data_IF_596829455534
#
_entry.id   IF_596829455534
#
_cell.length_a   1.000
_cell.length_b   1.000
_cell.length_c   1.000
_cell.angle_alpha   90.00
_cell.angle_beta   90.00
_cell.angle_gamma   90.00
#
_symmetry.space_group_name_H-M   'P 1'
#
loop_
_entity.id
_entity.type
_entity.pdbx_description
1 polymer ?
#
# COMPACT_ATOMS: atom_id res chain seq x y z
N UNK A 1 -3.14 -27.30 -26.73
CA UNK A 1 -1.96 -26.75 -26.10
C UNK A 1 -2.37 -24.77 -26.98
N UNK A 2 -1.96 -23.95 -26.73
CA UNK A 2 -1.42 -22.94 -27.81
C UNK A 2 -0.69 -21.82 -27.33
N UNK A 3 -0.13 -21.16 -27.77
CA UNK A 3 1.10 -20.45 -27.50
C UNK A 3 0.71 -18.74 -28.16
N UNK A 4 0.57 -17.53 -27.66
CA UNK A 4 0.59 -16.80 -28.20
C UNK A 4 1.66 -16.01 -27.88
N UNK A 5 1.97 -14.97 -28.72
CA UNK A 5 3.45 -13.78 -28.81
C UNK A 5 2.69 -12.86 -28.71
N UNK A 6 3.44 -12.05 -27.78
CA UNK A 6 2.75 -10.03 -27.27
C UNK A 6 4.02 -9.60 -27.00
N UNK A 7 4.92 -9.77 -27.58
CA UNK A 7 6.44 -8.94 -28.16
C UNK A 7 6.25 -7.71 -28.64
N UNK A 8 7.42 -6.72 -29.19
CA UNK A 8 6.92 -5.52 -29.70
C UNK A 8 6.60 -5.50 -30.99
N UNK A 9 7.11 -6.79 -32.03
CA UNK A 9 6.75 -7.03 -33.54
C UNK A 9 5.52 -7.03 -33.53
N UNK A 10 4.58 -7.70 -32.86
CA UNK A 10 3.17 -8.08 -32.71
C UNK A 10 2.35 -7.17 -32.14
N UNK A 11 2.87 -6.05 -31.25
CA UNK A 11 2.23 -5.00 -31.01
C UNK A 11 1.53 -3.88 -31.47
N UNK A 12 0.61 -3.38 -31.33
CA UNK A 12 0.03 -2.38 -32.38
C UNK A 12 0.73 -1.07 -31.53
N UNK A 13 1.40 -0.15 -32.67
CA UNK A 13 1.70 1.30 -32.10
C UNK A 13 0.94 2.27 -31.65
N UNK A 14 0.99 3.16 -30.83
CA UNK A 14 0.01 4.41 -30.56
C UNK A 14 0.62 5.33 -30.38
N UNK A 15 0.22 6.09 -31.35
CA UNK A 15 0.85 7.76 -31.32
C UNK A 15 0.12 9.28 -31.56
N UNK A 16 -1.65 8.82 -30.95
CA UNK A 16 -1.98 9.46 -30.40
C UNK A 16 -1.76 10.71 -29.47
N UNK A 17 -2.52 11.96 -29.12
CA UNK A 17 -2.91 12.48 -27.71
C UNK A 17 -1.51 12.65 -26.54
N UNK A 18 -0.27 12.98 -27.20
CA UNK A 18 0.55 12.97 -26.89
C UNK A 18 1.66 11.66 -26.92
N UNK A 19 0.76 10.39 -26.92
CA UNK A 19 1.55 9.14 -26.62
C UNK A 19 2.45 8.28 -27.58
N UNK A 20 3.86 7.44 -27.19
CA UNK A 20 4.37 7.01 -28.23
C UNK A 20 4.41 5.36 -27.65
N UNK A 21 3.92 4.86 -27.89
CA UNK A 21 4.19 3.28 -27.40
C UNK A 21 3.09 2.52 -28.22
N UNK A 22 3.71 1.29 -27.63
CA UNK A 22 3.06 -0.06 -28.49
C UNK A 22 1.97 -0.60 -27.44
N UNK A 23 1.22 -1.60 -28.19
CA UNK A 23 -0.06 -2.36 -27.50
C UNK A 23 -0.14 -3.31 -27.66
N UNK A 24 0.02 -4.57 -26.73
CA UNK A 24 -0.66 -6.02 -27.22
C UNK A 24 -1.37 -6.83 -26.21
N UNK A 25 -3.05 -6.38 -27.05
CA UNK A 25 -3.73 -7.38 -25.78
C UNK A 25 -3.70 -8.62 -25.91
N UNK A 26 -4.06 -9.02 -24.37
CA UNK A 26 -3.92 -10.72 -23.97
C UNK A 26 -5.34 -10.95 -24.32
N UNK A 27 -6.27 -10.31 -23.86
CA UNK A 27 -7.85 -9.93 -23.88
C UNK A 27 -8.47 -9.71 -24.52
N UNK A 28 -9.69 -9.93 -24.84
CA UNK A 28 -10.22 -8.91 -26.01
C UNK A 28 -11.18 -8.39 -25.36
N UNK A 29 -11.75 -7.24 -25.96
CA UNK A 29 -12.83 -6.11 -25.47
C UNK A 29 -14.35 -6.46 -24.74
N UNK A 30 -14.49 -7.74 -24.63
CA UNK A 30 -15.38 -8.18 -24.16
C UNK A 30 -15.57 -8.77 -22.28
N UNK A 31 -13.93 -8.84 -22.20
CA UNK A 31 -13.37 -9.53 -21.13
C UNK A 31 -14.01 -8.51 -19.96
N UNK A 32 -14.43 -8.93 -18.97
CA UNK A 32 -14.52 -8.35 -17.54
C UNK A 32 -13.32 -7.69 -17.28
N UNK A 33 -11.88 -8.10 -16.88
CA UNK A 33 -10.96 -7.53 -17.00
C UNK A 33 -9.69 -7.67 -18.39
N UNK A 34 -9.43 -6.59 -18.79
CA UNK A 34 -8.58 -6.63 -19.79
C UNK A 34 -6.62 -6.64 -19.57
N UNK A 35 -6.49 -7.67 -20.03
CA UNK A 35 -5.22 -7.75 -19.72
C UNK A 35 -4.38 -7.22 -20.89
N UNK A 36 -3.55 -6.37 -20.95
CA UNK A 36 -2.45 -5.97 -21.96
C UNK A 36 -1.06 -5.67 -21.85
N UNK A 37 0.03 -5.99 -23.09
CA UNK A 37 1.30 -5.66 -22.17
C UNK A 37 1.31 -4.58 -23.16
N UNK A 38 2.27 -3.88 -22.57
CA UNK A 38 2.34 -2.23 -23.14
C UNK A 38 4.29 -2.00 -23.19
N UNK A 39 4.61 -1.74 -24.35
CA UNK A 39 6.07 -1.17 -24.13
C UNK A 39 5.95 0.05 -24.83
N UNK A 40 7.05 0.90 -24.04
CA UNK A 40 7.44 1.96 -24.41
C UNK A 40 8.99 2.02 -24.71
N UNK A 41 9.09 2.63 -25.59
CA UNK A 41 10.52 2.93 -26.30
C UNK A 41 10.95 3.39 -25.22
N UNK A 42 12.13 4.11 -25.47
CA UNK A 42 13.06 5.46 -25.14
C UNK A 42 12.59 6.88 -25.22
N UNK A 43 12.08 7.39 -24.53
CA UNK A 43 11.44 8.84 -24.26
C UNK A 43 10.48 8.49 -24.88
N UNK A 44 9.97 7.11 -24.79
CA UNK A 44 8.38 6.79 -25.07
C UNK A 44 7.28 7.58 -23.56
N UNK A 45 5.92 8.03 -24.19
CA UNK A 45 4.96 8.01 -22.90
C UNK A 45 3.55 7.44 -23.36
N UNK A 46 2.97 7.37 -22.61
CA UNK A 46 1.42 7.13 -22.36
C UNK A 46 0.59 8.86 -21.95
N UNK A 47 0.23 8.83 -22.97
CA UNK A 47 -0.04 10.95 -22.85
C UNK A 47 -0.96 11.05 -21.42
N UNK A 48 -1.21 11.91 -20.90
CA UNK A 48 -1.70 12.45 -19.79
C UNK A 48 -3.35 11.83 -19.96
N UNK A 49 -4.64 11.29 -19.39
CA UNK A 49 -5.85 11.01 -19.27
C UNK A 49 -6.70 10.33 -18.52
N UNK A 50 -7.88 10.60 -18.23
CA UNK A 50 -8.60 10.03 -17.42
C UNK A 50 -8.41 8.61 -17.36
N UNK A 51 -8.48 7.64 -16.22
CA UNK A 51 -8.15 6.02 -16.16
C UNK A 51 -10.05 6.27 -16.66
N UNK A 52 -10.28 5.06 -17.72
CA UNK A 52 -11.21 4.69 -17.70
C UNK A 52 -12.43 3.56 -16.63
N UNK A 53 -11.56 2.65 -16.04
CA UNK A 53 -11.54 1.93 -15.11
C UNK A 53 -10.59 1.55 -14.51
N UNK A 54 -11.02 1.04 -13.36
CA UNK A 54 -9.29 0.55 -12.31
C UNK A 54 -8.07 0.14 -13.26
N UNK A 55 -7.39 0.64 -12.96
CA UNK A 55 -5.94 0.42 -13.41
C UNK A 55 -5.01 0.46 -13.04
N UNK A 56 -4.51 -0.97 -13.10
CA UNK A 56 -2.86 -1.61 -12.66
C UNK A 56 -1.59 -1.40 -13.77
N UNK A 57 -0.86 -0.67 -13.36
CA UNK A 57 0.71 -0.70 -14.14
C UNK A 57 1.83 -1.37 -14.02
N UNK A 58 2.07 -2.51 -14.07
CA UNK A 58 2.88 -3.32 -13.10
C UNK A 58 4.24 -3.22 -14.06
N UNK A 59 5.44 -2.67 -14.23
CA UNK A 59 6.39 -2.77 -14.46
C UNK A 59 6.83 -3.77 -14.48
N UNK A 60 7.30 -5.00 -15.44
CA UNK A 60 7.82 -6.28 -15.84
C UNK A 60 9.52 -6.26 -16.21
N UNK A 61 10.04 -5.47 -16.91
CA UNK A 61 11.27 -4.83 -17.69
C UNK A 61 11.53 -3.10 -17.46
N UNK A 62 12.91 -2.69 -17.69
CA UNK A 62 13.08 -1.74 -18.12
C UNK A 62 12.95 -0.84 -16.59
N UNK A 63 12.53 0.62 -17.18
CA UNK A 63 12.53 2.20 -16.18
C UNK A 63 11.75 3.05 -16.51
N UNK A 64 11.14 3.54 -16.10
CA UNK A 64 9.73 4.24 -16.01
C UNK A 64 9.65 5.07 -14.54
N UNK A 65 8.47 6.45 -15.00
CA UNK A 65 8.16 7.38 -14.21
C UNK A 65 6.61 6.89 -14.60
N UNK A 66 5.56 6.95 -13.45
CA UNK A 66 4.15 7.11 -13.61
C UNK A 66 3.87 9.09 -12.38
N UNK A 67 2.47 9.81 -13.08
CA UNK A 67 2.21 10.75 -12.75
C UNK A 67 1.08 10.07 -12.60
N UNK A 68 0.15 10.89 -11.35
CA UNK A 68 -1.22 10.33 -10.76
C UNK A 68 -1.67 12.24 -11.11
N UNK A 69 -3.42 12.26 -10.42
CA UNK A 69 -3.26 14.05 -10.56
C UNK A 69 -3.03 14.76 -10.47
N UNK A 70 -1.86 14.73 -9.28
CA UNK A 70 -1.10 15.98 -8.57
C UNK A 70 0.37 16.10 -9.66
N UNK A 71 0.87 15.34 -10.58
CA UNK A 71 0.99 15.29 -12.32
C UNK A 71 2.64 15.32 -11.46
N UNK A 72 2.99 14.70 -10.34
CA UNK A 72 4.06 14.20 -9.82
C UNK A 72 4.99 13.09 -10.55
N UNK A 73 5.75 12.93 -10.86
CA UNK A 73 6.65 12.12 -11.25
C UNK A 73 7.40 11.18 -10.46
N UNK A 74 7.00 9.49 -10.57
CA UNK A 74 7.04 9.32 -9.68
C UNK A 74 7.90 7.65 -10.13
N UNK A 75 9.21 7.30 -9.49
CA UNK A 75 10.18 6.64 -10.26
C UNK A 75 9.47 5.13 -10.23
N UNK A 76 9.27 4.29 -11.35
CA UNK A 76 8.87 2.77 -11.12
C UNK A 76 9.64 1.81 -12.35
N UNK A 77 9.78 0.87 -11.61
CA UNK A 77 10.45 -0.19 -12.48
C UNK A 77 10.48 -1.46 -11.93
N UNK A 78 10.99 -2.60 -12.34
CA UNK A 78 10.47 -3.85 -12.06
C UNK A 78 10.26 -4.50 -10.74
N UNK A 79 9.29 -5.20 -10.68
CA UNK A 79 8.56 -5.50 -9.45
C UNK A 79 7.71 -4.72 -9.05
N UNK A 80 7.42 -3.00 -9.65
CA UNK A 80 6.68 -2.41 -8.78
C UNK A 80 5.39 -1.88 -9.77
N UNK A 81 4.39 -2.02 -9.22
CA UNK A 81 2.99 -1.39 -10.10
C UNK A 81 2.05 0.11 -9.64
N UNK A 82 1.79 1.07 -10.35
CA UNK A 82 0.93 2.24 -10.33
C UNK A 82 -0.55 1.44 -10.14
N UNK A 83 -1.43 1.97 -9.66
CA UNK A 83 -2.88 1.75 -9.34
C UNK A 83 -3.44 3.16 -9.68
N UNK A 84 -4.31 3.09 -10.22
CA UNK A 84 -5.57 4.79 -11.05
C UNK A 84 -6.51 4.08 -10.63
N UNK A 85 -7.42 4.80 -10.07
CA UNK A 85 -8.75 4.70 -9.89
C UNK A 85 -9.86 5.59 -11.00
N UNK A 86 -11.03 4.71 -11.09
CA UNK A 86 -11.86 5.10 -12.54
C UNK A 86 -11.99 7.03 -12.05
N UNK A 87 -11.71 7.47 -13.15
CA UNK A 87 -11.81 9.14 -13.43
C UNK A 87 -10.41 9.77 -13.06
N UNK A 88 -9.00 9.03 -12.61
CA UNK A 88 -8.11 9.94 -12.12
C UNK A 88 -7.46 10.09 -13.39
N UNK A 89 -6.93 11.25 -13.27
CA UNK A 89 -5.87 11.77 -14.18
C UNK A 89 -4.84 11.04 -14.32
N UNK A 90 -4.17 10.46 -15.24
CA UNK A 90 -2.62 9.73 -14.85
C UNK A 90 -1.67 10.03 -16.15
N UNK A 91 -0.89 9.41 -16.18
CA UNK A 91 0.48 9.74 -17.31
C UNK A 91 1.43 8.40 -16.76
N UNK A 92 2.31 8.04 -17.67
CA UNK A 92 3.11 7.11 -17.52
C UNK A 92 4.39 7.40 -18.88
N UNK A 93 5.56 6.98 -18.31
CA UNK A 93 6.58 6.94 -19.48
C UNK A 93 8.07 6.58 -19.18
N UNK A 94 8.72 6.76 -20.07
CA UNK A 94 10.43 5.83 -19.83
C UNK A 94 11.43 6.81 -20.45
N UNK A 95 12.54 6.95 -20.00
CA UNK A 95 13.72 7.67 -20.45
C UNK A 95 14.20 6.92 -21.85
N UNK A 96 14.46 5.44 -20.68
CA UNK A 96 15.49 4.47 -21.09
C UNK A 96 14.85 3.24 -22.17
N UNK A 97 12.81 3.14 -21.79
CA UNK A 97 12.35 2.43 -22.17
C UNK A 97 11.52 0.85 -21.51
N UNK A 98 10.52 0.65 -21.32
CA UNK A 98 9.93 0.11 -20.60
C UNK A 98 9.07 -1.24 -21.14
N UNK A 99 8.82 -2.32 -20.61
CA UNK A 99 7.52 -2.81 -20.62
C UNK A 99 6.93 -3.32 -19.74
N UNK A 100 5.86 -3.00 -19.37
CA UNK A 100 4.42 -3.31 -18.73
C UNK A 100 3.79 -4.09 -18.94
N UNK A 101 2.58 -4.73 -17.76
CA UNK A 101 1.43 -5.30 -17.84
C UNK A 101 0.62 -4.43 -17.33
N UNK A 102 -0.72 -4.22 -18.06
CA UNK A 102 -1.63 -3.23 -17.94
C UNK A 102 -3.04 -4.32 -17.99
N UNK A 103 -3.77 -3.83 -16.22
CA UNK A 103 -4.86 -5.00 -16.10
C UNK A 103 -5.02 -3.60 -15.99
N UNK A 104 -6.67 -3.93 -16.80
CA UNK A 104 -8.09 -2.80 -16.75
C UNK A 104 -9.44 -3.45 -16.36
N UNK A 105 -10.28 -2.93 -15.37
CA UNK A 105 -11.46 -3.68 -15.02
C UNK A 105 -11.64 -3.62 -13.72
N UNK A 106 -12.81 -4.65 -13.48
CA UNK A 106 -12.82 -5.24 -11.70
C UNK A 106 -11.95 -5.92 -10.94
N UNK A 107 -11.31 -5.58 -10.43
CA UNK A 107 -10.12 -6.52 -9.59
C UNK A 107 -9.73 -5.96 -8.45
N UNK A 108 -9.39 -6.81 -7.34
CA UNK A 108 -8.90 -6.57 -6.33
C UNK A 108 -7.25 -6.26 -6.44
N UNK A 109 -6.42 -5.64 -6.00
CA UNK A 109 -4.94 -5.85 -5.17
C UNK A 109 -4.31 -6.40 -3.78
N UNK A 110 -3.45 -7.02 -3.74
CA UNK A 110 -3.49 -7.61 -2.81
C UNK A 110 -1.90 -7.46 -2.58
N UNK A 111 -1.04 -6.62 -3.74
CA UNK A 111 0.31 -6.07 -3.40
C UNK A 111 0.89 -5.29 -2.52
N UNK A 112 1.64 -5.47 -1.78
CA UNK A 112 1.70 -4.18 -0.82
C UNK A 112 1.79 -2.84 -1.10
N UNK A 113 1.01 -1.82 -0.79
CA UNK A 113 1.10 -0.44 -1.26
C UNK A 113 2.12 -0.20 -0.61
N UNK A 114 3.02 0.33 -1.34
CA UNK A 114 4.73 0.76 -1.16
C UNK A 114 4.22 2.74 -1.01
N UNK A 115 4.64 3.20 0.12
CA UNK A 115 4.69 4.72 0.14
C UNK A 115 5.47 5.43 -0.87
N UNK A 116 5.39 6.25 -1.51
CA UNK A 116 6.51 6.48 -2.44
C UNK A 116 6.80 7.80 -2.06
N UNK A 117 5.82 8.69 -1.01
CA UNK A 117 6.76 9.89 -0.14
C UNK A 117 6.02 9.07 1.61
N UNK A 118 7.71 9.10 2.09
CA UNK A 118 7.89 9.20 3.10
C UNK A 118 8.09 10.57 3.95
N UNK A 119 6.83 10.84 4.54
CA UNK A 119 7.60 11.59 5.83
C UNK A 119 7.37 11.41 7.21
N UNK A 120 8.27 11.66 7.84
CA UNK A 120 8.50 11.54 9.12
C UNK A 120 8.17 13.09 9.64
N UNK A 121 7.10 13.05 10.43
CA UNK A 121 6.20 14.12 10.90
C UNK A 121 6.83 14.07 12.23
N UNK A 122 6.56 15.60 12.85
CA UNK A 122 7.19 16.05 13.85
C UNK A 122 5.53 15.15 15.14
N UNK A 123 5.87 14.72 16.59
CA UNK A 123 4.61 14.52 17.27
C UNK A 123 3.61 15.35 16.87
N UNK A 124 2.38 14.72 16.85
CA UNK A 124 1.37 15.06 16.62
C UNK A 124 0.17 15.00 17.90
N UNK A 125 -0.01 15.72 18.32
CA UNK A 125 -1.00 15.40 19.84
C UNK A 125 -1.95 15.07 18.95
N UNK A 126 -2.90 15.28 18.04
CA UNK A 126 -3.86 14.56 17.51
C UNK A 126 -4.23 12.97 17.17
N UNK A 127 -3.01 11.77 17.22
CA UNK A 127 -2.57 10.58 16.82
C UNK A 127 -3.59 10.01 17.80
N UNK A 128 -3.38 9.88 18.94
CA UNK A 128 -4.67 9.35 20.26
C UNK A 128 -5.92 9.66 19.36
N UNK A 129 -6.40 10.85 19.18
CA UNK A 129 -7.66 11.06 18.70
C UNK A 129 -7.93 9.96 17.20
N UNK A 130 -7.14 10.22 16.47
CA UNK A 130 -6.99 9.29 14.89
C UNK A 130 -6.99 7.60 15.56
N UNK A 131 -6.63 7.57 16.34
CA UNK A 131 -6.27 5.94 16.91
C UNK A 131 -8.25 5.86 17.27
N UNK A 132 -8.66 6.60 18.18
CA UNK A 132 -9.84 6.54 19.04
C UNK A 132 -11.43 6.94 17.83
N UNK A 133 -10.66 7.07 16.47
CA UNK A 133 -11.97 7.20 15.27
C UNK A 133 -11.39 6.01 14.89
N UNK A 134 -10.76 5.42 14.26
CA UNK A 134 -10.34 3.97 13.98
C UNK A 134 -10.57 2.79 15.16
N UNK A 135 -10.70 3.06 16.34
CA UNK A 135 -10.91 2.30 17.33
C UNK A 135 -12.64 1.96 17.11
N UNK A 136 -13.24 3.09 17.16
CA UNK A 136 -14.96 3.12 17.06
C UNK A 136 -15.53 2.70 15.78
N UNK A 137 -14.60 2.53 14.98
CA UNK A 137 -15.20 1.91 13.81
C UNK A 137 -15.09 0.45 13.84
N UNK A 138 -13.94 -0.03 14.15
CA UNK A 138 -13.88 -1.17 14.55
C UNK A 138 -14.12 -2.28 15.40
N UNK A 139 -14.67 -1.49 16.94
CA UNK A 139 -14.35 -2.26 18.06
C UNK A 139 -16.04 -2.63 18.01
N UNK A 140 -17.04 -1.95 17.20
CA UNK A 140 -18.33 -2.92 17.70
C UNK A 140 -18.40 -4.32 17.11
N UNK A 141 -17.43 -4.34 15.88
CA UNK A 141 -17.86 -5.30 15.11
C UNK A 141 -17.12 -6.21 15.50
N UNK A 142 -15.90 -6.45 16.59
CA UNK A 142 -15.32 -7.53 17.04
C UNK A 142 -15.57 -7.43 18.84
N UNK A 143 -15.87 -6.50 19.24
CA UNK A 143 -16.37 -6.60 20.59
C UNK A 143 -16.66 -7.83 21.62
N UNK A 144 -17.45 -8.60 20.67
CA UNK A 144 -17.66 -9.86 21.44
C UNK A 144 -16.86 -11.36 21.79
N UNK A 145 -15.86 -10.65 20.66
CA UNK A 145 -14.47 -11.60 20.49
C UNK A 145 -13.04 -11.40 20.84
N UNK A 146 -13.16 -10.20 20.47
CA UNK A 146 -11.36 -9.38 20.90
C UNK A 146 -11.75 -8.67 22.13
N UNK A 147 -10.51 -9.17 23.02
CA UNK A 147 -10.48 -8.34 24.61
C UNK A 147 -10.28 -7.15 24.34
N UNK A 148 -9.23 -6.53 23.46
CA UNK A 148 -9.13 -4.85 23.19
C UNK A 148 -8.65 -4.45 22.08
N UNK A 149 -8.48 -3.00 21.78
CA UNK A 149 -7.59 -3.31 20.66
C UNK A 149 -6.56 -2.09 21.08
N UNK A 150 -5.36 -2.15 20.97
CA UNK A 150 -4.33 -1.43 21.17
C UNK A 150 -3.50 -0.02 19.76
N UNK A 151 -3.05 0.47 20.55
CA UNK A 151 -2.52 1.48 19.85
C UNK A 151 -1.49 1.43 19.93
N UNK A 152 -0.14 0.93 18.49
CA UNK A 152 0.66 0.77 18.67
C UNK A 152 1.71 1.40 17.90
N UNK A 153 3.10 0.73 17.27
CA UNK A 153 3.45 1.49 16.35
C UNK A 153 4.05 2.99 17.02
N UNK A 154 4.73 3.88 16.47
CA UNK A 154 5.43 5.19 16.23
C UNK A 154 4.76 6.32 16.94
N UNK A 155 3.24 6.03 16.20
CA UNK A 155 2.48 7.02 16.60
C UNK A 155 1.67 6.87 18.20
N UNK A 156 1.68 5.95 18.84
CA UNK A 156 1.09 5.85 20.44
C UNK A 156 2.71 6.12 21.28
N UNK A 157 3.58 6.59 20.93
CA UNK A 157 4.40 6.97 21.61
C UNK A 157 4.14 8.57 21.76
N UNK A 158 4.03 9.57 22.93
CA UNK A 158 4.00 10.77 22.68
C UNK A 158 5.50 11.31 22.82
N UNK A 159 5.52 13.10 21.85
CA UNK A 159 6.67 13.16 21.80
C UNK A 159 7.55 12.35 20.54
N UNK A 160 7.34 11.36 20.14
CA UNK A 160 8.33 10.45 19.27
C UNK A 160 7.83 11.32 17.57
N UNK A 161 8.81 11.57 16.80
CA UNK A 161 8.34 11.49 15.35
C UNK A 161 8.39 9.93 14.78
N UNK A 162 7.08 10.33 14.06
CA UNK A 162 6.30 9.34 12.82
C UNK A 162 6.33 9.61 11.98
N UNK A 163 5.64 8.13 10.74
CA UNK A 163 4.63 8.53 9.62
C UNK A 163 3.31 8.74 10.39
N UNK A 164 2.83 9.67 9.69
CA UNK A 164 1.17 10.04 10.25
C UNK A 164 0.54 9.04 9.89
N UNK A 165 0.72 7.35 10.43
CA UNK A 165 -0.13 6.46 10.21
C UNK A 165 -0.15 5.54 11.66
N UNK A 166 -1.24 5.48 11.60
CA UNK A 166 -1.70 4.79 12.97
C UNK A 166 -1.65 3.51 12.87
N UNK A 167 -0.84 2.76 13.37
CA UNK A 167 -1.00 1.16 13.61
C UNK A 167 -1.37 1.04 15.13
N UNK A 168 -2.71 -0.11 14.57
CA UNK A 168 -3.32 -0.88 15.43
C UNK A 168 -3.70 -2.45 15.61
N UNK A 169 -3.15 -3.14 16.87
CA UNK A 169 -3.47 -4.43 17.08
C UNK A 169 -5.13 -4.83 17.51
N UNK A 170 -5.61 -5.50 17.07
CA UNK A 170 -6.72 -6.17 17.90
C UNK A 170 -6.66 -7.41 18.49
N UNK A 171 -6.70 -7.63 19.68
CA UNK A 171 -6.49 -8.83 20.39
C UNK A 171 -7.24 -9.68 21.42
N UNK A 172 -6.83 -10.65 20.83
CA UNK A 172 -7.83 -11.88 21.70
C UNK A 172 -7.25 -12.84 21.88
N UNK A 173 -7.80 -13.86 22.75
CA UNK A 173 -6.94 -14.38 23.80
C UNK A 173 -6.71 -15.57 23.56
N UNK A 174 -7.26 -16.61 22.33
CA UNK A 174 -6.94 -17.70 21.71
C UNK A 174 -6.70 -17.53 20.37
N UNK A 175 -6.24 -18.55 19.83
CA UNK A 175 -6.28 -19.01 18.66
C UNK A 175 -7.27 -19.22 17.30
N UNK A 176 -8.36 -19.94 18.54
CA UNK A 176 -9.76 -19.82 17.95
C UNK A 176 -10.75 -19.20 17.50
N UNK A 177 -10.17 -18.02 18.01
CA UNK A 177 -10.81 -16.94 18.32
C UNK A 177 -10.57 -15.61 17.20
N UNK A 178 -9.22 -15.90 16.60
CA UNK A 178 -8.74 -15.20 15.13
C UNK A 178 -9.29 -15.41 14.13
N UNK A 179 -10.43 -16.24 13.93
CA UNK A 179 -10.59 -16.90 12.54
C UNK A 179 -11.74 -16.17 12.16
N UNK A 180 -12.86 -15.89 13.54
CA UNK A 180 -14.17 -15.21 13.77
C UNK A 180 -13.81 -13.68 13.77
N UNK A 181 -12.68 -13.06 14.05
CA UNK A 181 -12.11 -11.92 14.25
C UNK A 181 -12.14 -11.31 12.86
N UNK A 182 -11.43 -12.48 11.78
CA UNK A 182 -11.25 -12.32 10.71
C UNK A 182 -12.57 -12.26 9.80
N UNK A 183 -13.67 -12.85 9.93
CA UNK A 183 -14.85 -12.70 9.38
C UNK A 183 -15.50 -11.56 9.85
N UNK A 184 -15.72 -11.17 11.72
CA UNK A 184 -16.48 -9.69 11.91
C UNK A 184 -15.34 -8.69 10.91
N UNK A 185 -14.10 -8.38 10.41
CA UNK A 185 -13.27 -7.61 10.28
C UNK A 185 -13.86 -7.17 8.59
N UNK A 186 -14.21 -8.25 8.03
CA UNK A 186 -14.79 -8.72 7.26
C UNK A 186 -15.73 -7.93 6.57
N UNK A 187 -17.06 -7.76 7.39
CA UNK A 187 -18.17 -7.63 7.55
C UNK A 187 -18.37 -5.77 7.98
N UNK A 188 -16.81 -5.44 8.14
CA UNK A 188 -17.34 -4.00 8.01
C UNK A 188 -16.11 -3.19 6.81
N UNK A 189 -15.80 -3.85 6.30
CA UNK A 189 -14.88 -3.70 5.00
C UNK A 189 -13.55 -4.06 4.78
N UNK A 190 -12.94 -4.60 6.11
CA UNK A 190 -11.47 -4.83 6.02
C UNK A 190 -10.95 -6.01 5.11
N UNK A 191 -9.92 -5.73 4.31
CA UNK A 191 -9.66 -7.24 3.65
C UNK A 191 -8.20 -7.72 4.26
N UNK A 192 -8.60 -8.70 4.84
CA UNK A 192 -7.83 -9.82 5.44
C UNK A 192 -6.75 -10.00 4.14
N UNK A 193 -5.50 -10.00 4.48
CA UNK A 193 -4.22 -10.05 3.70
C UNK A 193 -3.03 -10.58 4.11
N UNK A 194 -3.38 -11.89 5.10
CA UNK A 194 -2.59 -12.72 5.40
C UNK A 194 -1.28 -12.53 6.30
N UNK A 195 -0.50 -13.10 6.67
CA UNK A 195 0.45 -12.73 8.07
C UNK A 195 1.46 -11.25 7.67
N UNK A 196 1.85 -11.51 6.10
CA UNK A 196 2.33 -10.53 4.80
C UNK A 196 3.88 -11.14 5.67
N UNK A 197 3.99 -12.43 5.98
CA UNK A 197 5.63 -12.85 6.31
C UNK A 197 5.95 -12.71 8.12
N UNK A 198 4.74 -12.25 8.51
CA UNK A 198 5.22 -12.03 10.66
C UNK A 198 4.28 -13.05 11.46
N UNK A 199 4.75 -14.25 11.58
CA UNK A 199 3.71 -15.62 11.93
C UNK A 199 3.58 -14.77 12.59
N UNK A 200 2.11 -15.41 13.27
CA UNK A 200 1.31 -14.66 14.85
C UNK A 200 0.85 -13.70 14.51
N UNK A 201 0.68 -13.29 13.37
CA UNK A 201 -0.05 -11.06 13.52
C UNK A 201 -0.45 -11.73 11.89
N UNK A 202 -1.95 -11.01 11.90
CA UNK A 202 -3.04 -11.17 10.33
C UNK A 202 -3.00 -9.61 10.01
N UNK A 203 -2.59 -9.34 8.96
CA UNK A 203 -2.79 -7.75 8.20
C UNK A 203 -3.90 -7.86 7.70
N UNK A 204 -4.78 -6.27 7.69
CA UNK A 204 -5.65 -5.50 6.96
C UNK A 204 -5.30 -5.12 6.00
N UNK A 205 -5.92 -4.64 4.85
CA UNK A 205 -6.38 -3.45 4.46
C UNK A 205 -7.63 -2.86 4.35
N UNK A 206 -7.72 -1.40 4.65
CA UNK A 206 -8.81 -0.51 5.60
C UNK A 206 -9.42 -0.81 3.91
N UNK A 207 -10.88 -0.16 4.31
CA UNK A 207 -11.79 -0.22 3.13
C UNK A 207 -11.04 0.90 2.37
N UNK A 208 -12.38 0.79 0.98
CA UNK A 208 -11.20 1.79 0.09
C UNK A 208 -12.50 2.86 0.00
N UNK A 209 -11.89 4.34 0.15
CA UNK A 209 -12.37 5.55 0.56
C UNK A 209 -13.83 5.32 1.65
N UNK A 210 -13.00 5.52 2.56
CA UNK A 210 -12.97 5.55 3.98
C UNK A 210 -12.53 6.82 4.29
N UNK A 211 -13.35 7.61 5.10
CA UNK A 211 -12.62 9.18 5.80
C UNK A 211 -11.99 8.58 7.46
N UNK A 212 -11.66 7.51 7.48
CA UNK A 212 -10.66 7.31 8.47
C UNK A 212 -9.27 7.70 8.37
N UNK A 213 -8.61 8.04 9.62
CA UNK A 213 -7.05 8.49 9.56
C UNK A 213 -6.06 7.42 8.77
N UNK A 214 -5.51 7.24 7.99
CA UNK A 214 -4.58 6.37 7.52
C UNK A 214 -4.17 5.23 8.73
N UNK A 215 -4.54 3.92 8.78
CA UNK A 215 -3.35 3.39 9.44
C UNK A 215 -3.50 1.77 9.05
N UNK A 216 -2.96 0.99 9.85
CA UNK A 216 -2.72 -0.55 9.54
C UNK A 216 -3.29 -1.02 10.79
N UNK A 217 -4.42 -2.40 10.36
CA UNK A 217 -5.29 -2.72 11.27
C UNK A 217 -3.98 -4.21 11.35
N UNK A 218 -3.55 -4.82 12.34
CA UNK A 218 -3.15 -6.10 13.07
C UNK A 218 -4.21 -6.85 13.74
N UNK A 219 -4.57 -8.43 13.68
CA UNK A 219 -5.14 -8.82 14.37
C UNK A 219 -3.55 -9.84 15.29
N UNK A 220 -3.51 -9.90 16.51
CA UNK A 220 -2.80 -10.95 17.03
C UNK A 220 -3.38 -11.68 18.34
N UNK A 221 -2.89 -12.68 18.66
CA UNK A 221 -2.80 -13.41 20.19
C UNK A 221 -2.17 -13.00 21.28
N UNK A 222 -3.22 -12.49 22.23
CA UNK A 222 -2.47 -12.32 23.91
C UNK A 222 -1.34 -13.07 23.89
N UNK A 223 -0.22 -12.30 24.66
CA UNK A 223 0.78 -12.96 24.94
C UNK A 223 1.65 -13.10 23.51
N UNK A 224 1.53 -12.99 22.37
CA UNK A 224 1.89 -14.17 21.05
C UNK A 224 3.46 -13.12 20.50
N UNK A 225 4.06 -13.98 20.16
CA UNK A 225 5.25 -13.03 19.57
C UNK A 225 5.14 -11.53 19.26
N UNK A 226 4.61 -11.59 18.03
CA UNK A 226 4.08 -10.24 17.30
C UNK A 226 3.26 -9.54 18.00
N UNK A 227 2.41 -9.62 18.72
CA UNK A 227 1.87 -8.83 19.80
C UNK A 227 3.33 -8.25 20.79
N UNK A 228 3.54 -8.98 21.51
CA UNK A 228 5.04 -8.58 22.62
C UNK A 228 5.86 -8.05 21.47
N UNK A 229 6.45 -8.15 20.32
CA UNK A 229 7.16 -7.31 19.59
C UNK A 229 6.57 -5.89 19.29
N UNK A 230 5.58 -5.60 19.01
CA UNK A 230 4.74 -4.45 19.09
C UNK A 230 4.61 -3.62 20.47
N UNK A 231 4.22 -4.32 22.00
CA UNK A 231 3.80 -3.37 22.62
C UNK A 231 4.83 -2.95 23.60
N UNK A 232 5.98 -4.16 23.45
CA UNK A 232 7.56 -3.95 24.25
C UNK A 232 8.03 -2.91 23.73
N UNK A 233 8.23 -2.54 22.21
CA UNK A 233 8.65 -1.80 21.58
C UNK A 233 8.49 -0.55 22.00
N UNK A 234 6.77 -0.07 22.35
CA UNK A 234 6.29 0.57 22.17
C UNK A 234 6.61 1.54 23.83
N UNK A 235 6.69 0.24 24.86
CA UNK A 235 6.44 1.10 26.34
C UNK A 235 7.67 1.02 26.57
N UNK A 236 9.03 0.40 26.23
CA UNK A 236 10.46 1.06 25.83
C UNK A 236 10.30 2.02 25.69
N UNK A 237 9.85 2.81 24.43
CA UNK A 237 9.83 4.20 23.68
C UNK A 237 9.04 4.81 24.91
N UNK A 238 7.83 4.90 25.38
CA UNK A 238 7.16 5.48 26.07
C UNK A 238 8.15 5.81 27.39
N UNK A 239 8.57 4.88 28.26
CA UNK A 239 9.32 4.62 29.39
C UNK A 239 11.03 5.26 29.50
N UNK A 240 11.62 5.18 28.34
CA UNK A 240 13.06 5.68 28.16
C UNK A 240 12.85 6.37 26.99
N UNK A 241 13.52 8.11 27.68
CA UNK A 241 13.74 9.19 26.54
C UNK A 241 14.54 9.10 25.96
N UNK A 242 15.98 8.30 26.33
CA UNK A 242 17.04 7.97 25.94
C UNK A 242 16.90 7.34 24.42
N UNK A 243 15.59 5.92 24.84
CA UNK A 243 15.91 4.84 23.64
C UNK A 243 14.61 5.89 22.43
N UNK A 244 14.14 6.77 23.00
CA UNK A 244 12.85 7.51 22.24
C UNK A 244 13.57 8.57 21.38
N UNK A 245 14.68 8.97 22.00
CA UNK A 245 15.69 10.08 21.41
C UNK A 245 16.52 9.07 19.97
N UNK A 246 17.14 8.09 20.61
CA UNK A 246 17.43 7.38 19.72
C UNK A 246 16.72 6.72 18.27
N UNK A 247 15.76 6.46 18.60
CA UNK A 247 14.90 5.38 17.65
C UNK A 247 14.32 6.80 16.55
N UNK A 248 14.14 8.07 17.28
CA UNK A 248 13.92 9.42 16.45
C UNK A 248 14.65 9.90 15.62
N UNK A 249 16.07 9.54 15.81
CA UNK A 249 17.59 10.00 15.24
C UNK A 249 17.29 9.31 13.85
N UNK A 250 17.19 8.01 14.55
CA UNK A 250 17.23 6.60 13.13
C UNK A 250 16.37 6.99 11.93
N UNK A 251 14.81 7.34 13.05
CA UNK A 251 13.99 7.85 11.76
C UNK A 251 14.31 8.50 11.31
N UNK A 252 14.46 9.63 10.87
CA UNK A 252 15.08 11.39 10.69
C UNK A 252 16.04 10.62 9.80
N UNK A 253 17.22 10.02 10.00
CA UNK A 253 18.34 9.80 9.33
C UNK A 253 17.92 9.19 7.73
N UNK A 254 17.22 7.96 8.30
CA UNK A 254 16.79 6.72 7.14
C UNK A 254 15.77 7.71 6.15
N UNK A 255 14.72 8.57 6.88
CA UNK A 255 13.93 9.81 6.29
C UNK A 255 14.72 10.64 4.99
N UNK A 256 15.86 11.25 5.33
CA UNK A 256 16.62 11.76 4.61
C UNK A 256 17.48 11.11 3.89
N UNK A 257 17.90 9.95 4.45
CA UNK A 257 18.45 8.92 2.71
C UNK A 257 17.99 8.17 1.88
N UNK A 258 16.23 7.99 2.28
CA UNK A 258 15.42 7.80 1.95
C UNK A 258 14.72 8.69 0.08
N UNK A 259 14.70 9.60 0.91
CA UNK A 259 14.42 10.35 -0.34
C UNK A 259 13.19 10.85 -0.90
N UNK A 260 11.88 9.58 0.04
CA UNK A 260 10.89 9.03 -0.49
C UNK A 260 10.35 7.83 -0.69
N UNK A 261 11.90 7.38 -1.08
CA UNK A 261 11.73 5.52 -1.18
C UNK A 261 12.24 4.64 0.19
N UNK A 262 10.74 4.44 0.25
CA UNK A 262 10.22 3.18 1.32
C UNK A 262 11.38 2.20 1.40
N UNK A 263 11.82 1.49 0.50
CA UNK A 263 12.37 -0.06 0.17
C UNK A 263 14.22 1.05 0.76
N UNK A 264 14.63 2.09 0.76
CA UNK A 264 15.87 2.52 1.56
C UNK A 264 15.61 2.78 3.34
N UNK A 265 14.15 3.46 3.25
CA UNK A 265 13.36 3.89 4.66
C UNK A 265 13.73 2.74 5.63
N UNK A 266 12.97 1.32 5.35
CA UNK A 266 12.78 0.23 6.12
C UNK A 266 14.37 -0.54 6.45
#
# INVERSE_FOLDING_TARGET
MQIFRFDEEVSVPIAAHGSRFRIGPLTGDGAAVRVQVLHLPPGGAVGRHPAVARQLFAVVAGDGWVAGGDEVRRAVGPDRAALWEPGEEHEAGSDLGLTALVVEGVFDVWAAAVTTDIVVADPDPTWPTWFEQVRERVWPAVADVASRIDHVGSTSVPGLVAKPIIDLDVVVTTEEDVRPVIDRLRSVGYRWRGDLGVTGREAFAPPDHDRLPRHHLYLVVDGGRAHQDHVLLRDLLRDDPDARARYAALKRANAARAGGDVDVYV
#
